data_IF_415127813324
#
_entry.id   IF_415127813324
#
_cell.length_a   1.000
_cell.length_b   1.000
_cell.length_c   1.000
_cell.angle_alpha   90.00
_cell.angle_beta   90.00
_cell.angle_gamma   90.00
#
_symmetry.space_group_name_H-M   'P 1'
#
loop_
_entity.id
_entity.type
_entity.pdbx_description
1 polymer ?
#
# COMPACT_ATOMS: atom_id res chain seq x y z
N UNK A 1 2.84 -3.45 1.87
CA UNK A 1 3.66 -2.30 2.66
C UNK A 1 3.24 -1.19 1.90
N UNK A 2 2.84 0.02 2.19
CA UNK A 2 2.45 1.01 1.68
C UNK A 2 3.63 2.36 1.41
N UNK A 3 4.75 2.65 0.45
CA UNK A 3 5.52 3.64 0.64
C UNK A 3 5.29 4.71 -0.26
N UNK A 4 5.37 5.74 0.09
CA UNK A 4 5.33 7.21 -0.85
C UNK A 4 6.41 8.02 -0.68
N UNK A 5 6.67 8.60 -1.04
CA UNK A 5 8.22 9.27 -1.29
C UNK A 5 8.05 11.12 -2.61
N UNK A 6 8.49 11.87 -1.73
CA UNK A 6 8.63 13.40 -2.54
C UNK A 6 9.74 13.94 -2.04
N UNK A 7 10.27 14.32 -2.93
CA UNK A 7 11.47 15.48 -2.98
C UNK A 7 11.12 16.28 -2.24
N UNK A 8 10.02 17.21 -1.91
CA UNK A 8 9.34 18.37 -1.56
C UNK A 8 9.06 18.42 0.00
N UNK A 9 9.40 16.76 0.64
CA UNK A 9 8.52 16.85 1.94
C UNK A 9 10.15 17.15 2.49
N UNK A 10 10.49 18.17 2.95
CA UNK A 10 11.72 18.89 3.56
C UNK A 10 11.43 18.45 4.98
N UNK A 11 10.34 18.81 5.57
CA UNK A 11 9.99 18.92 6.91
C UNK A 11 9.67 17.21 7.39
N UNK A 12 10.08 16.49 6.92
CA UNK A 12 9.96 15.26 7.69
C UNK A 12 10.96 14.45 8.35
N UNK A 13 11.02 14.36 9.76
CA UNK A 13 11.84 13.70 10.35
C UNK A 13 11.97 12.23 10.90
N UNK A 14 13.37 11.89 10.64
CA UNK A 14 13.72 10.44 10.32
C UNK A 14 12.85 10.03 11.86
N UNK A 15 12.67 8.96 11.43
CA UNK A 15 11.83 7.89 11.90
C UNK A 15 10.74 8.12 12.73
N UNK A 16 10.41 9.64 12.73
CA UNK A 16 8.86 10.41 13.50
C UNK A 16 8.06 9.77 12.42
N UNK A 17 6.72 9.36 13.74
CA UNK A 17 5.44 9.09 13.02
C UNK A 17 4.39 9.85 12.16
N UNK A 18 3.88 9.56 11.06
CA UNK A 18 2.47 10.59 10.97
C UNK A 18 1.30 9.81 10.80
N UNK A 19 0.43 10.32 11.29
CA UNK A 19 -1.11 9.94 11.08
C UNK A 19 -2.00 10.03 9.62
N UNK A 20 -1.45 9.18 8.92
CA UNK A 20 -2.06 9.41 7.53
C UNK A 20 -3.51 8.70 7.34
N UNK A 21 -4.29 8.69 6.07
CA UNK A 21 -5.51 8.08 5.94
C UNK A 21 -4.98 7.53 4.50
N UNK A 22 -5.61 6.57 4.05
CA UNK A 22 -5.74 5.66 2.78
C UNK A 22 -7.11 5.19 2.35
N UNK A 23 -7.32 5.69 1.45
CA UNK A 23 -8.69 5.53 1.09
C UNK A 23 -8.76 4.99 -0.40
N UNK A 24 -9.48 3.66 -0.26
CA UNK A 24 -9.23 3.51 -1.22
C UNK A 24 -10.73 3.17 -2.60
N UNK A 25 -10.81 3.75 -3.29
CA UNK A 25 -12.32 4.22 -4.20
C UNK A 25 -12.82 4.84 -3.10
N UNK A 26 -14.60 4.36 -2.95
CA UNK A 26 -15.11 5.07 -2.15
C UNK A 26 -15.14 3.98 -0.65
N UNK A 27 -14.41 3.32 -0.26
CA UNK A 27 -14.36 2.28 0.88
C UNK A 27 -14.47 3.59 2.09
N UNK A 28 -14.67 3.36 3.28
CA UNK A 28 -13.96 3.60 4.67
C UNK A 28 -12.88 3.66 4.72
N UNK A 29 -11.96 5.06 5.13
CA UNK A 29 -11.00 5.80 4.88
C UNK A 29 -10.00 3.96 6.09
N UNK A 30 -8.38 3.86 5.67
CA UNK A 30 -7.72 3.43 6.93
C UNK A 30 -6.76 4.57 7.59
N UNK A 31 -7.30 4.91 8.96
CA UNK A 31 -6.17 5.60 9.39
C UNK A 31 -4.74 4.49 9.97
N UNK A 32 -3.97 4.90 9.60
CA UNK A 32 -2.39 4.31 9.59
C UNK A 32 -1.26 5.39 10.20
N UNK A 33 -0.55 4.83 11.09
CA UNK A 33 0.69 5.44 11.45
C UNK A 33 1.81 5.38 10.65
N UNK A 34 2.32 5.64 9.76
CA UNK A 34 3.09 5.94 8.95
C UNK A 34 4.71 6.38 9.29
N UNK A 35 5.97 5.05 9.61
CA UNK A 35 7.15 5.97 9.32
C UNK A 35 7.87 6.55 8.38
N UNK A 36 8.22 7.94 9.18
CA UNK A 36 9.40 8.63 8.26
C UNK A 36 10.46 7.83 8.07
N UNK A 37 11.03 7.96 6.48
CA UNK A 37 12.72 7.34 6.53
C UNK A 37 13.18 8.39 5.66
N UNK A 38 14.44 9.01 6.15
CA UNK A 38 14.88 10.07 5.86
C UNK A 38 16.21 10.23 5.37
N UNK A 39 16.55 10.06 4.36
CA UNK A 39 18.18 9.43 3.69
C UNK A 39 18.17 10.88 2.55
N UNK A 40 18.93 11.75 2.90
CA UNK A 40 18.54 12.87 1.73
C UNK A 40 19.25 12.15 0.47
N UNK A 41 18.99 12.94 -0.50
CA UNK A 41 17.47 13.54 -0.50
C UNK A 41 16.16 12.90 -1.15
N UNK A 42 16.10 11.36 -0.35
CA UNK A 42 14.99 10.28 -0.67
C UNK A 42 14.20 10.90 0.94
N UNK A 43 12.81 11.28 0.96
CA UNK A 43 12.07 11.23 2.33
C UNK A 43 10.95 10.49 1.38
N UNK A 44 10.33 9.52 2.39
CA UNK A 44 9.41 8.26 2.38
C UNK A 44 8.57 8.68 3.64
N UNK A 45 7.23 8.01 3.49
CA UNK A 45 6.38 7.66 4.15
C UNK A 45 6.30 6.04 4.03
N UNK A 46 6.54 5.18 5.22
CA UNK A 46 6.20 3.77 5.48
C UNK A 46 4.87 3.22 6.26
N UNK A 47 4.08 2.51 5.82
CA UNK A 47 3.58 2.08 6.49
C UNK A 47 2.68 0.39 5.84
N UNK A 48 2.57 -0.15 7.01
CA UNK A 48 2.58 -2.01 7.22
C UNK A 48 0.70 -2.26 7.13
N UNK A 49 0.19 -2.17 5.76
CA UNK A 49 -1.14 -2.85 5.65
C UNK A 49 -0.79 -4.08 5.49
N UNK A 50 -1.42 -5.02 6.72
CA UNK A 50 -1.55 -6.58 6.70
C UNK A 50 -2.79 -6.79 6.76
N UNK A 51 -3.57 -6.30 6.38
CA UNK A 51 -5.14 -6.35 6.28
C UNK A 51 -5.43 -7.54 4.82
N UNK A 52 -5.92 -8.54 5.07
CA UNK A 52 -6.46 -9.37 3.72
C UNK A 52 -7.56 -8.38 3.26
N UNK A 53 -8.43 -7.78 3.80
CA UNK A 53 -9.84 -7.11 3.40
C UNK A 53 -8.75 -5.42 2.35
N UNK A 54 -7.50 -5.06 2.80
CA UNK A 54 -7.34 -3.83 2.04
C UNK A 54 -6.77 -4.83 0.97
N UNK A 55 -6.44 -5.65 0.58
CA UNK A 55 -5.88 -6.04 -0.82
C UNK A 55 -7.18 -6.21 -1.79
N UNK A 56 -8.33 -6.70 -1.09
CA UNK A 56 -9.46 -6.94 -1.52
C UNK A 56 -10.09 -5.74 -1.89
N UNK A 57 -10.17 -4.67 -0.88
CA UNK A 57 -10.38 -3.29 -1.44
C UNK A 57 -9.62 -2.55 -2.45
N UNK A 58 -8.38 -3.01 -2.35
CA UNK A 58 -7.38 -2.29 -3.18
C UNK A 58 -6.99 -3.25 -5.28
N UNK A 59 -7.78 -4.48 -5.28
CA UNK A 59 -8.37 -4.91 -5.85
C UNK A 59 -9.62 -4.62 -6.92
N UNK A 60 -10.60 -4.02 -6.07
CA UNK A 60 -11.90 -4.15 -6.08
C UNK A 60 -11.70 -2.16 -6.63
N UNK A 61 -10.69 -1.16 -6.29
CA UNK A 61 -11.07 -0.14 -6.60
C UNK A 61 -10.04 0.34 -7.36
N UNK A 62 -10.82 1.92 -8.60
CA UNK A 62 -9.84 2.45 -9.21
C UNK A 62 -9.01 3.31 -9.12
N UNK A 63 -8.88 4.08 -7.87
CA UNK A 63 -8.13 4.60 -7.26
C UNK A 63 -7.82 4.23 -5.80
N UNK A 64 -6.66 4.71 -5.38
CA UNK A 64 -5.59 4.95 -4.14
C UNK A 64 -5.82 6.22 -3.84
N UNK A 65 -5.73 7.28 -2.36
CA UNK A 65 -5.99 8.38 -2.14
C UNK A 65 -4.86 8.56 -0.99
N UNK A 66 -3.80 9.35 -0.68
CA UNK A 66 -3.54 8.95 0.59
C UNK A 66 -3.83 10.81 1.08
N UNK A 67 -3.84 11.03 2.60
CA UNK A 67 -3.96 12.17 2.62
C UNK A 67 -3.64 12.02 4.57
N UNK A 68 -3.34 13.46 4.46
CA UNK A 68 -2.04 13.58 5.73
C UNK A 68 -3.20 15.26 6.03
N UNK A 69 -3.85 15.62 7.03
CA UNK A 69 -4.34 16.63 7.39
C UNK A 69 -5.47 17.35 6.49
N UNK A 70 -6.18 16.17 6.37
CA UNK A 70 -6.95 16.52 5.37
C UNK A 70 -7.04 17.17 3.94
N UNK A 71 -5.45 16.60 3.36
CA UNK A 71 -5.23 17.36 2.07
C UNK A 71 -4.49 15.90 1.31
N UNK A 72 -4.98 15.37 0.08
CA UNK A 72 -4.74 14.59 -0.64
C UNK A 72 -2.84 14.74 -0.92
N UNK A 73 -2.13 14.19 -0.17
CA UNK A 73 -0.53 14.49 -0.28
C UNK A 73 0.23 12.91 -1.32
N UNK A 74 -1.04 12.00 -1.74
CA UNK A 74 -0.22 11.55 -3.39
C UNK A 74 -2.18 10.74 -3.75
N UNK A 75 -1.98 10.65 -4.99
CA UNK A 75 -3.21 9.88 -5.59
C UNK A 75 -2.43 8.75 -6.51
N UNK A 76 -2.98 7.66 -6.69
CA UNK A 76 -2.58 6.61 -7.70
C UNK A 76 -3.97 6.52 -8.34
N UNK A 77 -4.03 6.46 -9.41
CA UNK A 77 -4.89 5.52 -10.57
C UNK A 77 -5.12 4.41 -10.58
N UNK A 78 -5.81 3.42 -10.05
CA UNK A 78 -5.48 1.82 -10.01
C UNK A 78 -6.53 1.01 -11.12
N UNK A 79 -6.68 1.53 -12.72
CA UNK A 79 -7.19 1.03 -13.47
C UNK A 79 -6.80 0.54 -14.48
N UNK A 80 -6.70 -1.14 -14.04
CA UNK A 80 -5.93 -1.89 -15.39
C UNK A 80 -4.91 -2.68 -14.00
N UNK A 81 -4.63 -2.09 -12.70
CA UNK A 81 -3.81 -2.29 -11.45
C UNK A 81 -4.35 -3.95 -11.51
N UNK A 82 -5.61 -3.67 -10.93
CA UNK A 82 -6.46 -5.25 -10.44
C UNK A 82 -6.57 -6.05 -11.50
N UNK A 83 -6.58 -5.98 -12.86
CA UNK A 83 -6.11 -7.37 -14.11
C UNK A 83 -4.45 -7.41 -13.57
N UNK A 84 -3.92 -6.91 -13.38
CA UNK A 84 -2.44 -7.26 -13.63
C UNK A 84 -2.09 -7.63 -11.73
N UNK A 85 -3.01 -7.17 -10.70
CA UNK A 85 -3.08 -8.01 -9.73
C UNK A 85 -3.23 -9.21 -9.54
N UNK A 86 -4.14 -9.69 -9.93
CA UNK A 86 -4.87 -11.03 -10.41
C UNK A 86 -4.05 -12.09 -10.83
N UNK A 87 -3.72 -11.28 -11.89
CA UNK A 87 -2.57 -12.60 -12.60
C UNK A 87 -1.06 -12.55 -12.05
N UNK A 88 -0.79 -11.80 -11.15
CA UNK A 88 0.44 -12.29 -10.33
C UNK A 88 -0.09 -12.89 -9.35
N UNK A 89 -0.94 -13.37 -8.49
CA UNK A 89 -2.01 -14.02 -7.31
C UNK A 89 -2.09 -15.44 -8.07
N UNK A 90 -2.56 -15.25 -9.55
CA UNK A 90 -2.69 -16.60 -10.24
C UNK A 90 -0.95 -17.20 -10.06
N UNK A 91 0.11 -16.27 -10.78
CA UNK A 91 0.89 -17.28 -10.79
C UNK A 91 1.87 -17.51 -9.24
N UNK A 92 1.33 -16.63 -8.51
CA UNK A 92 1.81 -17.67 -7.41
C UNK A 92 1.29 -18.89 -6.44
N UNK A 93 -0.28 -19.04 -6.79
CA UNK A 93 -1.10 -20.32 -6.82
C UNK A 93 -0.43 -21.51 -7.19
N UNK A 94 0.24 -21.13 -8.70
CA UNK A 94 1.41 -22.00 -9.67
C UNK A 94 2.61 -22.69 -8.56
N UNK A 95 3.19 -21.36 -7.98
CA UNK A 95 4.19 -21.47 -7.35
C UNK A 95 4.56 -21.89 -5.97
N UNK A 96 3.01 -21.99 -5.52
CA UNK A 96 3.55 -23.24 -4.54
C UNK A 96 3.38 -24.30 -4.09
N UNK A 97 4.21 -24.83 -3.74
CA UNK A 97 5.18 -26.36 -3.68
C UNK A 97 3.79 -26.92 -3.30
N UNK A 98 3.11 -28.19 -3.96
CA UNK A 98 2.54 -28.93 -3.92
C UNK A 98 2.81 -30.16 -2.35
N UNK A 99 2.02 -29.88 -1.23
CA UNK A 99 2.20 -30.75 -0.34
C UNK A 99 2.52 -32.26 -0.73
N UNK A 100 3.79 -32.73 -0.53
CA UNK A 100 4.47 -34.04 -1.13
C UNK A 100 2.98 -35.00 -0.74
N UNK A 101 2.65 -35.19 -1.40
CA UNK A 101 1.42 -36.95 -1.18
C UNK A 101 1.94 -37.54 -0.30
N UNK A 102 1.74 -37.44 1.19
CA UNK A 102 1.58 -39.11 1.63
C UNK A 102 1.27 -40.19 1.17
N UNK A 103 2.66 -40.72 0.44
CA UNK A 103 2.55 -42.08 -0.35
C UNK A 103 1.60 -43.37 1.60
N UNK A 104 0.33 -43.89 1.13
CA UNK A 104 -0.57 -44.88 1.65
C UNK A 104 0.42 -45.60 1.47
#
# INVERSE_FOLDING_TARGET
>A
MVTIHSKNWTSLENRQHYPITIQLGDHNPWEVNAMASVAKPIYMLGSLTRSEKFMDQLKSSDVLRISYNNKIVARLELKGVSGAMADVLECQKYMQPSLPKSSQ
#
